data_IF_615064653367
#
_entry.id   IF_615064653367
#
_cell.length_a   1.000
_cell.length_b   1.000
_cell.length_c   1.000
_cell.angle_alpha   90.00
_cell.angle_beta   90.00
_cell.angle_gamma   90.00
#
_symmetry.space_group_name_H-M   'P 1'
#
loop_
_entity.id
_entity.type
_entity.pdbx_description
1 polymer ?
#
# COMPACT_ATOMS: atom_id res chain seq x y z
N UNK A 1 -95.02 7.20 -23.76
CA UNK A 1 -93.42 7.19 -23.58
C UNK A 1 -92.84 8.04 -22.51
N UNK A 2 -93.37 8.73 -21.30
CA UNK A 2 -92.73 9.04 -20.21
C UNK A 2 -92.65 8.83 -19.09
N UNK A 3 -93.39 7.08 -19.07
CA UNK A 3 -93.41 6.45 -17.64
C UNK A 3 -91.40 5.51 -17.94
N UNK A 4 -91.00 5.32 -18.65
CA UNK A 4 -90.13 4.30 -19.71
C UNK A 4 -89.08 5.20 -19.04
N UNK A 5 -88.91 6.35 -19.50
CA UNK A 5 -87.57 6.97 -19.76
C UNK A 5 -87.29 7.40 -17.72
N UNK A 6 -88.37 7.91 -16.92
CA UNK A 6 -88.35 7.94 -15.30
C UNK A 6 -87.44 6.67 -14.88
N UNK A 7 -87.78 5.56 -15.05
CA UNK A 7 -87.16 4.31 -14.81
C UNK A 7 -86.26 4.23 -15.18
N UNK A 8 -85.95 4.53 -16.11
CA UNK A 8 -84.64 4.06 -16.73
C UNK A 8 -83.15 5.21 -16.00
N UNK A 9 -84.38 6.11 -15.84
CA UNK A 9 -83.44 7.78 -14.88
C UNK A 9 -82.78 6.96 -13.11
N UNK A 10 -84.01 6.39 -12.79
CA UNK A 10 -83.82 5.34 -11.52
C UNK A 10 -82.50 4.68 -11.72
N UNK A 11 -82.85 4.07 -11.97
CA UNK A 11 -81.79 2.73 -12.45
C UNK A 11 -80.53 3.22 -13.01
N UNK A 12 -80.50 4.29 -13.54
CA UNK A 12 -79.12 4.55 -13.74
C UNK A 12 -78.47 5.23 -12.84
N UNK A 13 -79.49 6.14 -11.96
CA UNK A 13 -78.59 6.80 -10.54
C UNK A 13 -78.60 5.85 -9.55
N UNK A 14 -79.18 4.32 -9.70
CA UNK A 14 -79.01 2.94 -8.71
C UNK A 14 -77.75 3.09 -8.81
N UNK A 15 -77.52 2.60 -10.00
CA UNK A 15 -76.15 1.76 -10.59
C UNK A 15 -74.80 2.81 -10.28
N UNK A 16 -75.21 4.04 -10.46
CA UNK A 16 -74.37 5.23 -10.33
C UNK A 16 -73.75 5.13 -8.76
N UNK A 17 -74.60 5.03 -8.15
CA UNK A 17 -74.67 5.28 -6.33
C UNK A 17 -74.12 4.37 -6.10
N UNK A 18 -74.48 2.49 -6.61
CA UNK A 18 -73.00 1.33 -6.45
C UNK A 18 -71.85 1.81 -6.66
N UNK A 19 -72.12 2.10 -8.31
CA UNK A 19 -70.38 2.22 -8.90
C UNK A 19 -69.52 3.12 -7.95
N UNK A 20 -70.32 4.27 -7.21
CA UNK A 20 -69.51 5.37 -6.41
C UNK A 20 -69.36 4.91 -5.42
N UNK A 21 -69.92 4.21 -4.30
CA UNK A 21 -70.00 3.38 -3.31
C UNK A 21 -68.63 2.09 -3.34
N UNK A 22 -68.57 0.85 -4.51
CA UNK A 22 -67.57 0.49 -4.38
C UNK A 22 -66.57 1.09 -4.94
N UNK A 23 -66.53 2.26 -5.21
CA UNK A 23 -65.17 3.33 -5.54
C UNK A 23 -64.69 3.70 -4.05
N UNK A 24 -65.52 4.35 -3.48
CA UNK A 24 -65.09 4.76 -2.14
C UNK A 24 -64.69 3.49 -1.01
N UNK A 25 -64.97 2.01 -1.50
CA UNK A 25 -64.77 1.13 -0.71
C UNK A 25 -63.31 0.71 -1.05
N UNK A 26 -63.56 0.59 -2.37
CA UNK A 26 -62.47 0.38 -2.70
C UNK A 26 -60.62 1.07 -2.31
N UNK A 27 -61.36 2.58 -2.71
CA UNK A 27 -60.31 3.35 -2.19
C UNK A 27 -60.01 3.07 -0.56
N UNK A 28 -60.74 2.91 0.30
CA UNK A 28 -60.58 2.77 1.40
C UNK A 28 -59.41 1.88 1.53
N UNK A 29 -59.99 0.32 1.19
CA UNK A 29 -59.47 -0.74 1.36
C UNK A 29 -57.49 -0.74 1.14
N UNK A 30 -57.67 0.41 -0.27
CA UNK A 30 -56.01 0.59 -0.55
C UNK A 30 -55.25 1.09 -0.26
N UNK A 31 -56.21 2.52 0.36
CA UNK A 31 -55.69 3.09 1.70
C UNK A 31 -55.25 2.32 3.38
N UNK A 32 -56.13 1.17 3.57
CA UNK A 32 -55.88 0.63 5.07
C UNK A 32 -54.20 -0.49 4.49
N UNK A 33 -54.32 -1.09 3.38
CA UNK A 33 -53.21 -1.56 2.96
C UNK A 33 -51.99 -0.94 2.79
N UNK A 34 -52.00 -0.24 2.55
CA UNK A 34 -50.95 1.48 2.71
C UNK A 34 -50.05 1.66 3.70
N UNK A 35 -51.14 1.65 4.85
CA UNK A 35 -51.15 2.08 6.06
C UNK A 35 -50.64 0.93 6.58
N UNK A 36 -50.81 -0.01 6.06
CA UNK A 36 -50.70 -1.48 7.09
C UNK A 36 -49.01 -1.75 6.33
N UNK A 37 -48.69 -1.52 4.65
CA UNK A 37 -47.47 -1.63 4.84
C UNK A 37 -46.88 -0.54 4.94
N UNK A 38 -47.01 0.47 4.95
CA UNK A 38 -45.97 1.53 5.39
C UNK A 38 -45.75 1.19 7.47
N UNK A 39 -46.79 0.29 8.18
CA UNK A 39 -46.79 0.45 9.82
C UNK A 39 -45.64 -0.90 9.44
N UNK A 40 -45.78 -1.84 8.75
CA UNK A 40 -45.31 -3.16 8.93
C UNK A 40 -44.12 -2.63 8.25
N UNK A 41 -43.64 -2.08 7.42
CA UNK A 41 -41.79 -1.73 6.95
C UNK A 41 -41.74 -0.53 8.00
N UNK A 42 -42.28 0.04 8.90
CA UNK A 42 -41.67 0.97 9.92
C UNK A 42 -41.40 -0.28 11.15
N UNK A 43 -42.46 -1.56 11.56
CA UNK A 43 -42.14 -2.40 12.65
C UNK A 43 -40.48 -3.05 11.54
N UNK A 44 -40.62 -3.63 10.72
CA UNK A 44 -39.48 -4.14 10.11
C UNK A 44 -38.07 -3.70 10.21
N UNK A 45 -38.19 -2.24 9.98
CA UNK A 45 -37.27 -1.69 10.10
C UNK A 45 -36.81 -1.61 11.08
N UNK A 46 -37.76 -1.05 12.23
CA UNK A 46 -37.18 -0.87 13.82
C UNK A 46 -36.77 -2.36 14.21
N UNK A 47 -37.34 -3.48 14.23
CA UNK A 47 -36.89 -4.70 14.54
C UNK A 47 -35.17 -5.23 13.95
N UNK A 48 -34.90 -4.81 12.19
CA UNK A 48 -33.77 -4.43 11.98
C UNK A 48 -33.11 -3.31 11.68
N UNK A 49 -33.62 -2.77 13.20
CA UNK A 49 -32.78 -1.34 13.50
C UNK A 49 -31.75 -1.80 14.14
N UNK A 50 -30.11 -1.84 13.84
CA UNK A 50 -29.73 -1.83 14.71
C UNK A 50 -28.61 -0.58 14.20
N UNK A 51 -28.17 -0.17 15.25
CA UNK A 51 -27.07 1.48 14.66
C UNK A 51 -26.20 0.92 14.84
N UNK A 52 -25.57 -0.57 15.27
CA UNK A 52 -24.09 -1.13 15.17
C UNK A 52 -24.21 -1.92 13.77
N UNK A 53 -25.34 -2.34 13.09
CA UNK A 53 -25.33 -3.02 11.62
C UNK A 53 -25.53 -2.26 10.28
N UNK A 54 -24.71 -1.48 9.93
CA UNK A 54 -24.62 -0.72 9.08
C UNK A 54 -24.45 -1.82 7.33
N UNK A 55 -24.84 -1.07 6.42
CA UNK A 55 -24.98 -1.93 5.36
C UNK A 55 -23.24 -2.59 5.30
N UNK A 56 -22.17 -1.94 5.39
CA UNK A 56 -21.04 -1.89 5.51
C UNK A 56 -20.31 -3.35 6.02
N UNK A 57 -21.15 -3.43 7.27
CA UNK A 57 -21.64 -4.74 8.20
C UNK A 57 -21.64 -6.22 7.73
N UNK A 58 -22.89 -6.23 6.91
CA UNK A 58 -23.59 -6.98 6.02
C UNK A 58 -22.69 -7.80 5.26
N UNK A 59 -22.16 -6.37 4.11
CA UNK A 59 -20.78 -6.34 2.95
C UNK A 59 -19.74 -7.57 3.87
N UNK A 60 -19.13 -6.98 4.76
CA UNK A 60 -18.01 -7.60 5.52
C UNK A 60 -18.21 -8.90 5.94
N UNK A 61 -19.67 -9.05 6.22
CA UNK A 61 -19.64 -10.59 6.82
C UNK A 61 -20.07 -11.69 5.30
N UNK A 62 -20.23 -10.86 4.76
CA UNK A 62 -20.73 -11.75 3.47
C UNK A 62 -19.37 -12.39 2.64
N UNK A 63 -18.77 -11.41 2.92
CA UNK A 63 -16.94 -11.52 2.11
C UNK A 63 -16.10 -12.08 2.96
N UNK A 64 -16.10 -12.25 4.39
CA UNK A 64 -15.72 -12.79 5.43
C UNK A 64 -14.84 -14.31 4.67
N UNK A 65 -15.71 -15.38 4.30
CA UNK A 65 -15.04 -16.46 3.41
C UNK A 65 -13.92 -16.11 2.67
N UNK A 66 -14.09 -15.31 1.67
CA UNK A 66 -13.20 -15.19 0.49
C UNK A 66 -12.17 -14.28 1.15
N UNK A 67 -12.53 -13.38 2.14
CA UNK A 67 -11.07 -13.15 2.83
C UNK A 67 -10.31 -13.90 3.66
N UNK A 68 -10.94 -14.79 4.44
CA UNK A 68 -10.03 -15.78 4.70
C UNK A 68 -9.31 -16.93 3.78
N UNK A 69 -9.91 -17.08 2.86
CA UNK A 69 -9.29 -17.78 1.78
C UNK A 69 -8.03 -16.80 1.10
N UNK A 70 -8.13 -15.89 0.92
CA UNK A 70 -7.20 -14.88 0.25
C UNK A 70 -6.15 -14.62 1.27
N UNK A 71 -6.68 -14.58 2.29
CA UNK A 71 -5.33 -14.35 3.78
C UNK A 71 -4.50 -15.73 3.92
N UNK A 72 -5.20 -16.45 3.82
CA UNK A 72 -4.98 -18.33 4.21
C UNK A 72 -3.47 -18.38 2.68
N UNK A 73 -4.38 -17.56 1.46
CA UNK A 73 -3.27 -18.35 0.36
C UNK A 73 -2.03 -17.44 0.20
N UNK A 74 -2.68 -16.26 0.64
CA UNK A 74 -1.43 -14.82 0.70
C UNK A 74 0.23 -15.32 1.77
N UNK A 75 -0.96 -16.07 2.58
CA UNK A 75 0.68 -16.72 3.78
C UNK A 75 1.53 -17.50 3.51
N UNK A 76 1.07 -18.39 2.23
CA UNK A 76 2.08 -19.65 1.24
C UNK A 76 2.53 -19.06 0.65
N UNK A 77 1.82 -17.98 -0.33
CA UNK A 77 3.09 -16.93 -1.10
C UNK A 77 3.79 -16.36 -0.67
N UNK A 78 3.48 -15.76 0.54
CA UNK A 78 4.46 -15.18 1.44
C UNK A 78 6.23 -16.54 1.65
N UNK A 79 6.36 -16.97 1.36
CA UNK A 79 7.16 -17.96 1.60
C UNK A 79 7.52 -18.36 0.50
N UNK A 80 7.12 -18.51 -0.89
CA UNK A 80 7.45 -18.58 -2.23
C UNK A 80 7.91 -17.25 -2.31
N UNK A 81 7.62 -16.01 -2.32
CA UNK A 81 8.20 -14.44 -2.52
C UNK A 81 9.42 -14.54 -1.84
N UNK A 82 9.57 -15.11 -0.77
CA UNK A 82 10.62 -14.78 0.17
C UNK A 82 11.89 -15.71 -0.57
N UNK A 83 11.69 -16.89 -1.16
CA UNK A 83 12.30 -17.76 -1.62
C UNK A 83 13.18 -17.53 -2.98
N UNK A 84 12.22 -16.28 -3.55
CA UNK A 84 12.57 -15.82 -4.74
C UNK A 84 13.00 -14.46 -4.60
N UNK A 85 13.13 -14.04 -3.41
CA UNK A 85 14.13 -12.75 -3.84
C UNK A 85 15.44 -13.81 -3.61
N UNK A 86 15.43 -14.67 -2.41
CA UNK A 86 16.77 -15.20 -2.26
C UNK A 86 17.31 -15.61 -3.48
N UNK A 87 16.73 -16.47 -4.09
CA UNK A 87 17.18 -17.24 -5.52
C UNK A 87 17.27 -16.19 -6.82
N UNK A 88 17.08 -15.01 -6.88
CA UNK A 88 16.94 -14.02 -7.70
C UNK A 88 18.13 -13.21 -7.48
N UNK A 89 18.09 -12.72 -6.12
CA UNK A 89 19.46 -12.34 -5.39
C UNK A 89 20.92 -13.76 -5.83
N UNK A 90 20.75 -14.63 -5.69
CA UNK A 90 21.74 -16.02 -5.63
C UNK A 90 22.03 -15.65 -6.52
N UNK A 91 21.36 -16.11 -7.72
CA UNK A 91 21.55 -16.29 -9.37
C UNK A 91 22.22 -14.89 -10.18
N UNK A 92 22.09 -13.37 -9.46
CA UNK A 92 22.60 -12.53 -10.11
C UNK A 92 24.42 -12.59 -9.07
N UNK A 93 24.28 -12.79 -7.93
CA UNK A 93 25.79 -12.52 -7.35
C UNK A 93 26.57 -14.06 -7.90
N UNK A 94 25.73 -15.04 -8.62
CA UNK A 94 26.88 -16.05 -9.24
C UNK A 94 27.25 -16.02 -10.11
N UNK A 95 26.14 -15.22 -11.32
CA UNK A 95 26.40 -14.02 -12.72
C UNK A 95 27.71 -13.41 -12.26
N UNK A 96 27.23 -12.56 -11.31
CA UNK A 96 28.47 -11.51 -11.31
C UNK A 96 29.98 -12.55 -10.81
N UNK A 97 29.61 -13.21 -10.07
CA UNK A 97 31.28 -13.96 -9.16
C UNK A 97 31.97 -14.93 -10.85
N UNK A 98 30.96 -15.97 -11.06
CA UNK A 98 31.49 -17.15 -12.17
C UNK A 98 31.28 -16.06 -13.55
N UNK A 99 30.46 -15.37 -13.81
CA UNK A 99 30.94 -14.76 -15.52
C UNK A 99 31.67 -13.53 -15.92
N UNK A 100 30.94 -12.68 -15.00
CA UNK A 100 31.75 -10.79 -14.93
C UNK A 100 33.10 -11.04 -14.25
N UNK A 101 33.47 -11.42 -12.98
CA UNK A 101 34.65 -11.23 -12.21
C UNK A 101 35.49 -11.53 -12.93
N UNK A 102 36.01 -12.78 -13.86
CA UNK A 102 36.88 -13.24 -15.03
C UNK A 102 37.57 -12.16 -15.82
N UNK A 103 36.42 -11.80 -16.67
CA UNK A 103 36.46 -10.74 -17.37
C UNK A 103 37.07 -9.43 -16.87
N UNK A 104 36.17 -8.52 -15.68
CA UNK A 104 36.49 -7.98 -15.54
C UNK A 104 38.44 -7.56 -14.63
N UNK A 105 38.38 -8.85 -14.44
CA UNK A 105 39.89 -8.85 -14.12
C UNK A 105 40.58 -8.92 -15.31
N UNK A 106 40.43 -9.45 -16.11
CA UNK A 106 41.46 -9.23 -17.25
C UNK A 106 41.46 -8.23 -18.29
N UNK A 107 40.07 -7.21 -18.15
CA UNK A 107 39.71 -5.95 -18.95
C UNK A 107 40.01 -4.75 -18.42
N UNK A 108 40.20 -4.74 -17.40
CA UNK A 108 39.74 -3.70 -16.12
C UNK A 108 41.42 -2.92 -15.55
N UNK A 109 41.77 -2.03 -15.37
CA UNK A 109 42.54 -1.43 -14.56
C UNK A 109 42.42 -1.55 -12.85
N UNK A 110 43.34 -2.17 -11.95
CA UNK A 110 43.24 -2.45 -10.90
C UNK A 110 42.71 -1.97 -10.11
N UNK A 111 43.13 -0.41 -9.99
CA UNK A 111 41.77 0.44 -9.26
C UNK A 111 40.22 0.20 -9.51
N UNK A 112 39.77 0.20 -10.82
CA UNK A 112 38.69 -0.33 -10.88
C UNK A 112 37.94 -1.42 -10.32
N UNK A 113 38.86 -2.40 -10.91
CA UNK A 113 38.36 -3.97 -9.87
C UNK A 113 38.25 -3.51 -8.64
N UNK A 114 39.42 -2.82 -7.69
CA UNK A 114 39.61 -2.80 -6.66
C UNK A 114 37.57 -1.64 -6.03
N UNK A 115 37.44 -0.78 -6.95
CA UNK A 115 36.21 0.12 -6.41
C UNK A 115 35.08 -1.27 -6.45
N UNK A 116 35.02 -2.04 -7.42
CA UNK A 116 34.05 -2.56 -8.17
C UNK A 116 33.85 -4.13 -6.85
N UNK A 117 34.67 -4.47 -6.63
CA UNK A 117 34.71 -5.60 -5.03
C UNK A 117 34.71 -4.66 -4.00
N UNK A 118 35.23 -3.55 -3.75
CA UNK A 118 34.60 -3.04 -2.53
C UNK A 118 33.17 -2.62 -1.92
N UNK A 119 32.90 -1.61 -3.36
CA UNK A 119 31.03 -0.98 -3.11
C UNK A 119 30.58 -2.92 -3.73
N UNK A 120 30.77 -3.25 -4.12
CA UNK A 120 30.12 -4.49 -4.77
C UNK A 120 29.79 -5.57 -3.48
N UNK A 121 30.47 -5.73 -2.81
CA UNK A 121 30.49 -6.28 -1.09
C UNK A 121 30.07 -5.61 -0.05
N UNK A 122 30.52 -4.26 -0.19
CA UNK A 122 29.65 -3.01 1.12
C UNK A 122 28.15 -3.47 0.76
N UNK A 123 27.64 -3.22 -0.46
CA UNK A 123 26.27 -2.99 -1.00
C UNK A 123 25.56 -4.49 -0.99
N UNK A 124 26.01 -5.60 -1.22
CA UNK A 124 25.64 -7.08 -1.19
C UNK A 124 24.87 -7.42 0.43
N UNK A 125 26.23 -7.31 1.18
CA UNK A 125 26.68 -7.06 2.92
C UNK A 125 25.03 -6.05 3.25
N UNK A 126 24.64 -5.01 3.20
CA UNK A 126 23.93 -4.19 3.34
C UNK A 126 22.36 -4.83 2.90
N UNK A 127 22.37 -5.36 1.81
CA UNK A 127 20.95 -5.78 0.87
C UNK A 127 20.78 -7.25 2.23
N UNK A 128 21.78 -7.99 2.08
CA UNK A 128 21.48 -9.57 2.80
C UNK A 128 21.19 -9.11 4.38
N UNK A 129 21.79 -8.11 5.03
CA UNK A 129 21.74 -7.93 6.40
C UNK A 129 20.29 -7.36 6.43
N UNK A 130 19.62 -6.02 5.77
CA UNK A 130 18.56 -5.94 5.96
C UNK A 130 17.25 -6.40 5.81
N UNK A 131 17.52 -7.30 4.40
CA UNK A 131 16.55 -8.04 3.93
C UNK A 131 16.54 -9.43 5.26
N UNK A 132 17.63 -9.63 5.66
CA UNK A 132 17.48 -11.09 6.79
C UNK A 132 16.75 -10.21 8.47
N UNK A 133 17.02 -9.26 8.59
CA UNK A 133 16.66 -8.18 9.42
C UNK A 133 15.03 -8.34 9.50
N UNK A 134 14.60 -7.62 8.21
CA UNK A 134 13.24 -7.60 7.89
C UNK A 134 12.20 -8.40 7.85
N UNK A 135 12.77 -9.40 7.32
CA UNK A 135 11.94 -10.91 7.66
C UNK A 135 11.86 -12.02 9.00
N UNK A 136 13.40 -11.38 9.54
CA UNK A 136 13.00 -11.94 11.04
C UNK A 136 12.55 -11.41 12.24
N UNK A 137 13.13 -9.75 12.12
CA UNK A 137 12.34 -8.60 13.16
C UNK A 137 11.06 -8.89 13.25
N UNK A 138 10.29 -9.18 14.34
CA UNK A 138 8.93 -8.61 14.98
C UNK A 138 8.62 -7.64 14.62
N UNK A 139 7.43 -7.45 14.53
CA UNK A 139 7.04 -5.74 13.66
C UNK A 139 7.29 -5.06 14.98
N UNK A 140 6.43 -5.73 16.14
CA UNK A 140 6.04 -5.04 17.71
C UNK A 140 4.49 -5.52 17.56
N UNK A 141 3.99 -5.54 18.59
CA UNK A 141 2.86 -5.99 19.39
C UNK A 141 2.62 -5.21 20.71
N UNK A 142 0.98 -4.53 20.37
CA UNK A 142 0.37 -4.03 22.10
C UNK A 142 0.66 -5.37 23.05
N UNK A 143 1.02 -5.04 24.43
CA UNK A 143 1.01 -6.16 25.62
C UNK A 143 -0.73 -6.45 25.29
N UNK A 144 -0.91 -7.74 25.86
CA UNK A 144 -2.34 -8.22 26.19
C UNK A 144 -2.85 -7.74 27.81
N UNK A 145 -2.08 -7.39 28.08
CA UNK A 145 -2.18 -6.77 29.57
C UNK A 145 -3.58 -5.44 29.14
N UNK A 146 -4.85 -6.06 30.09
CA UNK A 146 -5.74 -4.74 30.22
C UNK A 146 -4.81 -3.47 31.30
N UNK A 147 -4.14 -2.79 30.64
CA UNK A 147 -3.39 -0.99 31.34
C UNK A 147 -4.85 -0.49 30.91
N UNK A 148 -5.31 0.13 31.98
CA UNK A 148 -6.19 1.22 32.38
C UNK A 148 -5.88 2.63 31.84
N UNK A 149 -5.44 2.27 30.89
CA UNK A 149 -5.31 3.75 29.71
C UNK A 149 -6.65 3.79 28.84
N UNK A 150 -7.39 4.98 29.57
CA UNK A 150 -8.56 5.76 30.05
C UNK A 150 -8.06 6.57 28.41
N UNK A 151 -9.04 6.00 27.00
CA UNK A 151 -9.14 6.84 25.90
C UNK A 151 -8.36 6.54 24.77
N UNK A 152 -8.47 5.08 24.95
CA UNK A 152 -7.22 4.21 23.87
C UNK A 152 -8.62 3.79 22.94
N UNK A 153 -8.55 3.34 21.66
CA UNK A 153 -9.23 2.78 21.19
C UNK A 153 -9.05 1.16 20.94
N UNK A 154 -10.04 0.32 21.06
CA UNK A 154 -9.79 -1.37 21.27
C UNK A 154 -9.85 -1.12 19.56
N UNK A 155 -9.24 -2.82 19.64
CA UNK A 155 -9.21 -3.40 18.21
C UNK A 155 -10.34 -4.39 18.45
N UNK A 156 -11.42 -4.49 17.72
CA UNK A 156 -12.55 -4.93 17.64
C UNK A 156 -12.00 -6.62 17.32
N UNK A 157 -10.94 -7.27 16.69
CA UNK A 157 -10.71 -8.42 16.15
C UNK A 157 -9.45 -9.58 18.10
N UNK A 158 -9.14 -8.39 17.99
CA UNK A 158 -8.36 -8.88 19.21
C UNK A 158 -8.29 -8.60 20.74
N UNK A 159 -9.84 -8.24 20.72
CA UNK A 159 -10.41 -7.61 21.71
C UNK A 159 -9.03 -7.02 22.64
N UNK A 160 -8.51 -6.00 22.48
CA UNK A 160 -7.12 -5.77 23.03
C UNK A 160 -7.25 -3.76 22.75
N UNK A 161 -6.41 -3.15 24.00
CA UNK A 161 -6.28 -1.67 23.81
C UNK A 161 -5.52 -1.81 21.93
N UNK A 162 -5.66 -0.59 21.26
CA UNK A 162 -5.03 -0.17 20.20
C UNK A 162 -4.64 1.19 20.47
N UNK A 163 -3.22 0.80 20.99
CA UNK A 163 -2.39 2.04 21.13
C UNK A 163 -2.05 2.62 19.73
N UNK A 164 -1.91 4.12 20.09
CA UNK A 164 -1.29 4.85 19.21
C UNK A 164 -1.05 4.66 17.13
N UNK A 165 -1.02 4.63 16.15
CA UNK A 165 -0.48 3.90 14.81
C UNK A 165 -0.46 2.16 15.05
N UNK A 166 -1.84 2.04 16.09
CA UNK A 166 -1.25 0.48 15.80
C UNK A 166 -2.52 0.02 14.68
N UNK A 167 -2.38 -1.34 14.23
CA UNK A 167 -3.34 -1.54 13.24
C UNK A 167 -3.32 -2.70 13.15
N UNK A 168 -4.45 -3.61 13.29
CA UNK A 168 -4.73 -4.77 12.92
C UNK A 168 -4.62 -5.34 11.45
N UNK A 169 -3.41 -6.78 11.32
CA UNK A 169 -3.43 -7.01 10.00
C UNK A 169 -4.05 -8.00 10.20
N UNK A 170 -5.04 -8.84 9.74
CA UNK A 170 -5.84 -9.91 9.33
C UNK A 170 -4.79 -11.45 8.57
N UNK A 171 -4.09 -10.87 7.66
CA UNK A 171 -3.07 -11.84 7.17
C UNK A 171 -2.06 -11.99 8.36
N UNK A 172 -1.68 -11.49 9.60
CA UNK A 172 -0.97 -12.02 10.38
C UNK A 172 -1.77 -12.36 11.91
N UNK A 173 -3.22 -12.02 11.42
CA UNK A 173 -4.34 -12.21 12.50
C UNK A 173 -3.61 -11.75 14.29
N UNK A 174 -3.21 -10.46 14.03
CA UNK A 174 -2.40 -9.72 15.56
C UNK A 174 -2.43 -8.49 15.17
N UNK A 175 -2.54 -7.15 16.37
CA UNK A 175 -2.48 -6.02 15.85
C UNK A 175 -0.66 -5.85 15.95
N UNK A 176 -0.16 -4.78 14.96
CA UNK A 176 1.12 -4.78 14.79
C UNK A 176 0.99 -2.79 15.39
N UNK A 177 2.00 -2.41 15.96
CA UNK A 177 2.60 -1.27 16.39
C UNK A 177 2.96 -0.79 15.31
N UNK A 178 2.76 0.78 14.92
CA UNK A 178 3.34 1.56 13.50
C UNK A 178 3.01 0.94 12.51
N UNK A 179 1.86 0.54 12.33
CA UNK A 179 1.81 -1.02 11.07
C UNK A 179 1.35 0.63 9.91
N UNK A 180 2.79 -0.50 8.78
CA UNK A 180 2.69 0.46 8.06
C UNK A 180 2.54 -0.11 6.46
N UNK A 181 2.32 -1.86 6.35
CA UNK A 181 1.55 -2.67 5.01
C UNK A 181 2.63 -4.25 5.86
N UNK A 182 1.41 -5.36 5.34
CA UNK A 182 1.86 -6.75 5.12
C UNK A 182 2.43 -7.03 3.93
N UNK A 183 3.78 -7.54 4.10
CA UNK A 183 4.77 -7.89 2.96
C UNK A 183 4.89 -8.94 2.53
N UNK A 184 4.45 -9.21 1.69
CA UNK A 184 4.14 -10.57 1.38
C UNK A 184 5.86 -11.14 0.60
N UNK A 185 6.66 -10.31 0.13
CA UNK A 185 7.90 -10.10 -0.39
C UNK A 185 8.71 -10.42 0.84
N UNK A 186 8.80 -10.04 2.19
CA UNK A 186 8.81 -10.40 3.66
C UNK A 186 8.09 -11.44 4.70
N UNK A 187 7.24 -12.04 3.84
CA UNK A 187 6.70 -13.08 4.39
C UNK A 187 6.18 -12.31 6.11
N UNK A 188 6.30 -10.98 6.61
CA UNK A 188 5.66 -10.53 7.38
C UNK A 188 5.29 -9.40 7.47
N UNK A 189 4.70 -8.54 8.36
CA UNK A 189 4.44 -7.24 8.81
C UNK A 189 5.43 -6.39 8.88
N UNK A 190 5.06 -4.94 8.12
CA UNK A 190 6.16 -4.33 8.48
C UNK A 190 5.72 -2.98 9.18
N UNK A 191 6.17 -2.80 10.54
CA UNK A 191 5.79 -2.65 11.57
C UNK A 191 7.40 -1.46 12.53
N UNK A 192 6.88 -0.94 13.56
CA UNK A 192 7.67 0.03 14.48
C UNK A 192 8.97 -0.68 14.63
N UNK A 193 9.07 -2.05 14.94
CA UNK A 193 10.81 -2.44 14.88
C UNK A 193 11.39 -3.11 13.92
N UNK A 194 10.52 -3.04 12.48
CA UNK A 194 11.37 -3.87 11.60
C UNK A 194 11.13 -2.53 9.90
N UNK A 195 10.72 -1.64 10.28
CA UNK A 195 10.78 -0.64 8.71
C UNK A 195 11.86 0.26 8.80
N UNK A 196 12.42 0.46 9.57
CA UNK A 196 13.71 0.71 8.85
C UNK A 196 14.60 -0.32 8.00
N UNK A 197 14.74 -1.68 8.60
CA UNK A 197 15.20 -2.86 7.63
C UNK A 197 14.44 -2.87 6.53
N UNK A 198 13.22 -2.83 6.35
CA UNK A 198 12.44 -2.74 5.07
C UNK A 198 13.08 -1.63 3.96
N UNK A 199 12.85 -0.15 4.55
CA UNK A 199 13.36 0.66 3.73
C UNK A 199 14.71 0.56 3.55
N UNK A 200 15.93 0.05 4.26
CA UNK A 200 17.23 0.38 3.76
C UNK A 200 17.58 -0.96 2.95
N UNK A 201 16.57 -1.82 2.93
CA UNK A 201 16.89 -3.11 2.13
C UNK A 201 16.35 -2.65 0.97
N UNK A 202 14.93 -1.97 0.64
CA UNK A 202 14.46 -2.02 -0.54
C UNK A 202 15.79 -0.54 -1.27
N UNK A 203 16.15 0.55 0.05
CA UNK A 203 17.15 1.21 -0.51
C UNK A 203 18.41 0.48 -1.71
N UNK A 204 19.38 -0.26 -0.84
CA UNK A 204 20.33 -1.15 -0.86
C UNK A 204 20.11 -1.95 -1.92
N UNK A 205 18.68 -2.56 -2.27
CA UNK A 205 18.28 -3.36 -3.61
C UNK A 205 18.54 -2.27 -4.82
N UNK A 206 17.65 -1.27 -4.51
CA UNK A 206 17.59 0.02 -6.01
C UNK A 206 19.20 0.02 -6.05
N UNK A 207 20.00 0.67 -5.39
CA UNK A 207 21.40 1.18 -5.91
C UNK A 207 22.51 0.00 -5.92
N UNK A 208 22.02 -1.16 -5.20
CA UNK A 208 22.84 -2.24 -6.23
C UNK A 208 22.49 -2.67 -7.81
N UNK A 209 21.19 -2.96 -8.07
CA UNK A 209 20.76 -2.90 -9.37
C UNK A 209 20.54 -1.48 -10.39
N UNK A 210 20.68 -0.33 -10.08
CA UNK A 210 21.04 0.42 -10.64
C UNK A 210 22.79 0.28 -10.67
N UNK A 211 23.54 0.10 -9.81
CA UNK A 211 25.01 -0.37 -10.12
C UNK A 211 25.10 -1.01 -11.21
N UNK A 212 24.45 -2.25 -11.05
CA UNK A 212 25.06 -3.35 -12.08
C UNK A 212 24.22 -2.82 -13.41
N UNK A 213 23.16 -2.28 -13.60
CA UNK A 213 22.52 -1.77 -14.88
C UNK A 213 23.38 -0.37 -15.69
N UNK A 214 24.57 -0.05 -14.63
CA UNK A 214 24.75 0.95 -15.37
C UNK A 214 26.32 0.24 -15.68
N UNK A 215 27.14 -0.09 -15.00
CA UNK A 215 28.10 -0.76 -15.02
C UNK A 215 28.17 -1.74 -15.87
N UNK A 216 26.89 -2.60 -16.09
CA UNK A 216 26.77 -3.65 -17.48
C UNK A 216 26.40 -3.46 -18.63
N UNK A 217 26.13 -2.16 -18.64
CA UNK A 217 25.85 -1.40 -19.73
C UNK A 217 25.93 -1.91 -20.96
N UNK A 218 27.21 -1.74 -21.24
CA UNK A 218 28.42 -1.81 -22.20
C UNK A 218 28.37 -3.46 -22.78
N UNK A 219 28.54 -4.30 -21.52
CA UNK A 219 28.67 -5.87 -21.83
C UNK A 219 27.57 -6.23 -21.99
N UNK A 220 26.31 -5.83 -21.84
CA UNK A 220 25.10 -5.79 -22.11
C UNK A 220 24.79 -5.83 -23.90
N UNK A 221 24.85 -4.54 -24.51
CA UNK A 221 25.04 -4.43 -25.83
C UNK A 221 26.03 -5.68 -26.88
N UNK A 222 26.80 -5.48 -25.74
CA UNK A 222 27.99 -6.78 -26.58
C UNK A 222 27.46 -7.76 -26.54
N UNK A 223 26.77 -8.49 -25.48
CA UNK A 223 26.37 -9.93 -25.73
C UNK A 223 24.82 -9.46 -26.18
N UNK A 224 24.33 -8.23 -26.35
CA UNK A 224 22.99 -8.13 -27.21
C UNK A 224 23.32 -8.46 -28.36
N UNK A 225 24.24 -7.81 -29.20
CA UNK A 225 24.48 -8.37 -30.36
C UNK A 225 25.52 -9.78 -31.14
N UNK A 226 25.81 -9.94 -29.88
CA UNK A 226 26.38 -11.18 -30.39
C UNK A 226 24.88 -12.37 -30.00
N UNK A 227 24.19 -12.12 -29.54
CA UNK A 227 23.48 -13.14 -29.50
C UNK A 227 22.55 -12.98 -30.69
N UNK A 228 22.37 -11.70 -31.41
CA UNK A 228 21.66 -11.60 -32.63
C UNK A 228 21.96 -11.89 -33.92
N UNK A 229 23.61 -12.01 -33.93
CA UNK A 229 24.95 -12.79 -34.73
C UNK A 229 24.21 -14.10 -34.55
N UNK A 230 23.98 -14.75 -33.21
CA UNK A 230 24.46 -16.18 -33.63
C UNK A 230 22.87 -16.59 -33.91
N UNK A 231 21.94 -16.11 -33.93
CA UNK A 231 20.68 -16.45 -33.95
C UNK A 231 20.53 -16.35 -35.77
N UNK A 232 21.25 -15.10 -36.34
CA UNK A 232 21.42 -15.02 -37.66
C UNK A 232 21.74 -16.44 -38.70
N UNK A 233 23.06 -16.63 -37.94
CA UNK A 233 23.92 -17.71 -38.60
C UNK A 233 23.52 -19.38 -38.37
N UNK A 234 22.53 -19.04 -37.01
CA UNK A 234 21.93 -20.11 -37.13
C UNK A 234 20.55 -20.53 -38.24
N UNK A 235 19.91 -19.53 -38.25
CA UNK A 235 18.78 -19.26 -39.51
C UNK A 235 19.92 -19.77 -40.63
N UNK A 236 20.80 -19.07 -40.73
CA UNK A 236 21.26 -19.82 -42.22
C UNK A 236 21.87 -20.94 -42.23
N UNK A 237 22.40 -21.28 -41.02
CA UNK A 237 22.99 -22.76 -41.06
C UNK A 237 21.64 -23.67 -41.77
N UNK A 238 20.54 -23.61 -40.70
CA UNK A 238 19.34 -24.08 -40.88
C UNK A 238 18.94 -23.81 -42.45
N UNK A 239 18.71 -22.98 -43.38
CA UNK A 239 18.73 -22.74 -44.87
C UNK A 239 19.37 -23.73 -45.60
N UNK A 240 20.81 -23.50 -45.16
CA UNK A 240 21.65 -24.42 -46.11
C UNK A 240 21.81 -25.79 -45.97
N UNK A 241 21.17 -26.19 -44.80
CA UNK A 241 20.97 -27.62 -44.58
C UNK A 241 19.94 -27.86 -45.34
N UNK A 242 18.48 -27.02 -45.38
CA UNK A 242 17.64 -27.68 -46.38
C UNK A 242 17.41 -27.22 -47.64
N UNK A 243 18.60 -26.48 -48.22
CA UNK A 243 18.96 -26.68 -49.49
C UNK A 243 19.52 -27.45 -50.23
N UNK A 244 19.93 -28.27 -49.86
CA UNK A 244 21.53 -29.38 -50.13
C UNK A 244 22.62 -28.68 -50.62
N UNK A 245 22.71 -28.00 -50.87
CA UNK A 245 23.89 -27.38 -51.69
C UNK A 245 24.71 -27.40 -50.41
N UNK A 246 25.30 -28.69 -51.90
CA UNK A 246 26.80 -29.55 -51.24
C UNK A 246 28.13 -28.07 -51.98
N UNK A 247 28.94 -28.28 -51.28
CA UNK A 247 30.31 -26.67 -51.01
C UNK A 247 30.15 -25.46 -50.41
N UNK A 248 29.39 -25.50 -49.56
CA UNK A 248 29.60 -24.34 -48.25
C UNK A 248 30.27 -24.55 -47.05
N UNK A 249 30.91 -24.33 -46.83
CA UNK A 249 31.67 -24.43 -45.05
C UNK A 249 30.54 -23.94 -44.99
N UNK A 250 30.35 -25.08 -43.74
CA UNK A 250 29.44 -25.24 -42.02
C UNK A 250 29.39 -23.69 -41.58
N UNK A 251 28.21 -22.82 -41.13
CA UNK A 251 29.00 -21.51 -40.31
C UNK A 251 29.15 -22.13 -38.81
N UNK A 252 29.95 -21.00 -38.11
CA UNK A 252 30.85 -21.59 -37.15
C UNK A 252 29.79 -22.22 -35.93
N UNK A 253 30.26 -22.71 -35.79
CA UNK A 253 29.56 -23.22 -34.02
C UNK A 253 29.91 -22.75 -32.80
N UNK A 254 29.07 -22.21 -31.91
CA UNK A 254 28.72 -21.44 -30.92
C UNK A 254 29.02 -22.69 -29.59
N UNK A 255 30.08 -22.53 -29.28
CA UNK A 255 30.06 -23.25 -27.76
C UNK A 255 28.91 -23.02 -26.65
N UNK A 256 28.38 -24.30 -26.22
CA UNK A 256 27.49 -23.77 -25.16
C UNK A 256 28.08 -22.94 -24.26
N UNK A 257 29.32 -22.73 -24.05
CA UNK A 257 29.43 -22.34 -22.83
C UNK A 257 29.01 -20.47 -22.84
N UNK A 258 29.74 -20.25 -24.39
CA UNK A 258 29.38 -18.69 -24.91
C UNK A 258 28.62 -18.30 -24.80
N UNK A 259 27.49 -19.37 -25.29
CA UNK A 259 25.71 -18.95 -25.28
C UNK A 259 25.21 -19.10 -24.13
N UNK A 260 25.55 -19.48 -23.14
CA UNK A 260 25.39 -19.15 -21.51
C UNK A 260 25.98 -18.27 -20.98
N UNK A 261 26.95 -17.38 -21.34
CA UNK A 261 28.04 -16.77 -21.07
C UNK A 261 26.52 -15.14 -21.53
N UNK A 262 26.64 -14.83 -22.54
CA UNK A 262 26.33 -13.90 -23.24
C UNK A 262 24.46 -13.97 -22.61
N UNK A 263 23.96 -15.52 -22.83
CA UNK A 263 22.36 -14.78 -22.46
C UNK A 263 22.25 -14.63 -20.62
N UNK A 264 23.19 -14.93 -20.15
CA UNK A 264 23.50 -14.40 -18.29
C UNK A 264 23.77 -13.31 -17.99
N UNK A 265 24.33 -12.46 -19.24
CA UNK A 265 24.57 -11.17 -19.34
C UNK A 265 23.43 -10.52 -19.45
N UNK A 266 22.57 -10.94 -20.21
CA UNK A 266 21.39 -10.12 -21.03
C UNK A 266 20.27 -10.39 -19.68
N UNK A 267 19.95 -11.74 -18.88
CA UNK A 267 19.61 -12.00 -17.89
C UNK A 267 20.19 -11.29 -16.99
N UNK A 268 21.18 -10.36 -16.58
CA UNK A 268 21.42 -9.82 -15.31
C UNK A 268 21.23 -8.18 -15.51
N UNK A 269 21.90 -7.70 -16.72
CA UNK A 269 21.24 -6.58 -16.99
C UNK A 269 19.89 -6.11 -17.00
N UNK A 270 18.60 -6.92 -17.63
CA UNK A 270 17.51 -7.16 -17.88
C UNK A 270 16.76 -6.63 -16.58
N UNK A 271 17.00 -7.86 -15.63
CA UNK A 271 16.79 -8.11 -14.06
C UNK A 271 16.81 -6.74 -13.15
N UNK A 272 18.34 -6.51 -13.40
CA UNK A 272 18.72 -5.27 -12.61
C UNK A 272 17.71 -4.30 -13.10
N UNK A 273 17.83 -4.03 -14.09
CA UNK A 273 16.87 -2.59 -14.97
C UNK A 273 15.65 -2.95 -14.53
N UNK A 274 15.01 -3.80 -14.25
CA UNK A 274 13.46 -4.27 -13.59
C UNK A 274 12.79 -3.84 -12.48
N UNK A 275 14.29 -4.61 -12.20
CA UNK A 275 14.54 -4.41 -10.43
C UNK A 275 13.93 -2.74 -9.72
N UNK A 276 15.49 -1.96 -10.43
CA UNK A 276 15.44 -1.02 -10.29
C UNK A 276 14.51 -0.11 -10.55
N UNK A 277 13.70 0.14 -11.40
CA UNK A 277 12.51 0.92 -11.58
C UNK A 277 11.55 0.70 -10.83
N UNK A 278 11.22 -0.40 -10.75
CA UNK A 278 9.92 -1.27 -9.80
C UNK A 278 10.03 -0.76 -8.32
N UNK A 279 11.01 -1.25 -7.57
CA UNK A 279 12.05 -1.08 -6.27
C UNK A 279 12.40 0.29 -6.06
N UNK A 280 12.80 1.02 -7.09
CA UNK A 280 13.23 2.52 -6.97
C UNK A 280 11.86 3.31 -6.74
N UNK A 281 10.58 2.86 -7.77
CA UNK A 281 9.53 3.50 -7.29
C UNK A 281 9.05 3.45 -6.11
N UNK A 282 9.06 2.61 -5.78
CA UNK A 282 8.43 1.86 -4.44
C UNK A 282 9.25 2.75 -3.10
N UNK A 283 10.64 2.82 -3.23
CA UNK A 283 11.64 3.32 -2.08
C UNK A 283 11.47 4.92 -2.38
N UNK A 284 11.23 5.49 -3.52
CA UNK A 284 11.12 6.71 -3.29
C UNK A 284 9.26 7.18 -2.26
N UNK A 285 8.75 6.35 -3.13
CA UNK A 285 7.20 6.65 -2.25
C UNK A 285 7.44 6.25 -1.06
N UNK A 286 7.65 5.24 -0.19
CA UNK A 286 8.48 5.20 1.10
C UNK A 286 9.13 6.67 1.28
N UNK A 287 10.28 6.61 1.02
CA UNK A 287 10.84 7.94 1.47
C UNK A 287 9.56 9.46 1.41
N UNK A 288 9.34 9.38 0.54
CA UNK A 288 8.00 10.51 0.55
C UNK A 288 7.31 10.65 2.14
N UNK A 289 6.25 9.14 2.39
CA UNK A 289 6.19 8.82 3.53
C UNK A 289 7.16 9.60 4.82
N UNK A 290 7.79 8.44 4.88
CA UNK A 290 9.11 9.11 6.30
C UNK A 290 9.20 10.56 5.98
N UNK A 291 9.70 10.81 5.04
CA UNK A 291 9.83 12.78 5.12
C UNK A 291 8.60 13.31 5.53
N UNK A 292 7.26 12.75 5.79
CA UNK A 292 6.02 13.67 5.88
C UNK A 292 5.78 12.81 7.55
N UNK A 293 6.41 11.94 7.88
CA UNK A 293 6.18 11.54 9.09
C UNK A 293 5.32 10.56 9.68
N UNK A 294 4.40 10.11 7.96
CA UNK A 294 3.40 9.19 7.85
C UNK A 294 3.72 7.17 7.77
N UNK A 295 2.83 6.60 7.79
CA UNK A 295 2.66 5.27 7.39
C UNK A 295 1.91 5.69 6.09
N UNK A 296 1.99 4.00 5.22
CA UNK A 296 1.36 3.89 4.16
C UNK A 296 -0.36 4.21 4.62
N UNK A 297 -0.77 3.77 5.44
CA UNK A 297 -2.16 3.45 6.70
C UNK A 297 -2.58 5.09 6.24
N UNK A 298 -1.47 5.69 7.32
CA UNK A 298 -1.56 7.17 8.06
C UNK A 298 -2.23 7.89 6.58
N UNK A 299 -1.38 7.76 5.82
CA UNK A 299 -1.31 8.80 4.79
C UNK A 299 -2.90 8.63 3.88
N UNK A 300 -3.37 7.12 4.07
CA UNK A 300 -4.81 7.28 3.93
C UNK A 300 -5.94 8.15 4.34
N UNK A 301 -5.85 7.57 5.79
CA UNK A 301 -5.95 7.95 6.58
C UNK A 301 -6.20 9.97 6.86
N UNK A 302 -4.68 10.68 7.12
CA UNK A 302 -4.62 11.78 6.26
C UNK A 302 -5.35 12.64 5.18
N UNK A 303 -5.17 11.74 4.26
CA UNK A 303 -5.69 11.96 3.32
C UNK A 303 -7.37 12.63 3.00
N UNK A 304 -8.03 11.40 3.99
CA UNK A 304 -9.37 11.40 4.47
C UNK A 304 -9.80 12.94 4.92
N UNK A 305 -8.96 13.07 5.93
CA UNK A 305 -9.33 13.93 6.80
C UNK A 305 -9.15 15.84 6.45
N UNK A 306 -8.11 15.52 5.61
CA UNK A 306 -8.22 16.66 4.64
C UNK A 306 -8.89 16.99 4.15
N UNK A 307 -9.68 15.95 2.97
CA UNK A 307 -10.81 16.04 2.03
C UNK A 307 -12.24 16.86 3.16
N UNK A 308 -11.95 16.05 4.00
CA UNK A 308 -12.93 15.85 5.19
C UNK A 308 -13.48 17.84 5.62
N UNK A 309 -11.82 18.26 6.42
CA UNK A 309 -11.80 19.41 6.73
C UNK A 309 -12.08 20.44 5.22
N UNK A 310 -11.05 20.25 4.50
CA UNK A 310 -11.46 20.89 3.13
C UNK A 310 -13.29 21.37 2.98
N UNK A 311 -13.49 20.15 2.71
CA UNK A 311 -15.52 20.07 2.49
C UNK A 311 -15.96 21.03 3.49
N UNK A 312 -15.45 20.87 4.97
CA UNK A 312 -15.81 21.55 6.31
C UNK A 312 -15.44 23.40 5.97
N UNK A 313 -14.61 23.61 5.51
CA UNK A 313 -14.10 25.10 5.43
C UNK A 313 -14.89 25.59 4.20
N UNK A 314 -15.13 25.00 2.83
CA UNK A 314 -15.97 25.56 1.97
C UNK A 314 -17.65 25.55 2.33
N UNK A 315 -18.00 24.44 3.34
CA UNK A 315 -19.34 25.01 3.83
C UNK A 315 -19.59 26.18 4.97
N UNK A 316 -18.39 26.83 5.26
CA UNK A 316 -18.33 27.68 6.42
C UNK A 316 -18.19 28.69 5.75
N UNK A 317 -17.59 28.57 4.69
CA UNK A 317 -17.51 30.10 3.27
C UNK A 317 -18.85 30.34 2.97
N UNK A 318 -19.28 29.15 2.17
CA UNK A 318 -20.72 28.95 1.54
C UNK A 318 -22.00 29.23 2.49
N UNK A 319 -21.63 29.08 3.47
CA UNK A 319 -22.75 29.69 4.88
C UNK A 319 -22.56 31.12 4.69
N UNK A 320 -21.70 31.56 5.27
CA UNK A 320 -20.78 32.58 5.05
C UNK A 320 -21.69 34.18 3.82
N UNK A 321 -21.14 33.39 2.37
CA UNK A 321 -21.88 34.22 1.39
C UNK A 321 -23.03 33.53 0.98
N UNK A 322 -24.08 33.04 1.87
CA UNK A 322 -25.87 32.82 1.72
C UNK A 322 -26.55 34.00 2.14
N UNK A 323 -25.60 34.40 3.31
CA UNK A 323 -26.16 35.47 4.34
C UNK A 323 -26.93 36.82 3.58
N UNK A 324 -27.67 37.28 3.19
CA UNK A 324 -27.94 38.32 2.19
C UNK A 324 -27.98 39.57 3.20
N UNK A 325 -27.62 40.41 2.65
CA UNK A 325 -27.31 42.00 3.21
C UNK A 325 -27.89 41.81 4.46
N UNK A 326 -27.88 42.07 5.40
CA UNK A 326 -27.71 42.52 6.88
C UNK A 326 -26.70 43.00 8.02
N UNK A 327 -26.25 44.31 7.93
CA UNK A 327 -25.91 45.02 9.16
C UNK A 327 -24.36 43.99 9.58
N UNK A 328 -23.34 44.37 9.02
CA UNK A 328 -21.79 43.63 9.48
C UNK A 328 -21.87 44.06 10.79
N UNK A 329 -21.92 42.98 11.60
CA UNK A 329 -21.73 43.30 13.08
C UNK A 329 -20.25 42.63 13.12
N UNK A 330 -19.50 43.47 13.83
CA UNK A 330 -17.77 43.20 13.69
C UNK A 330 -17.19 42.18 14.67
N UNK A 331 -17.82 40.95 14.28
CA UNK A 331 -17.41 40.04 16.22
C UNK A 331 -17.71 38.59 15.51
N UNK A 332 -17.04 38.22 14.41
CA UNK A 332 -17.04 37.08 13.91
C UNK A 332 -15.95 37.09 14.81
N UNK A 333 -15.40 35.79 15.18
CA UNK A 333 -14.33 35.46 15.67
C UNK A 333 -13.53 34.98 14.08
N UNK A 334 -12.41 35.32 13.66
CA UNK A 334 -11.82 34.77 12.25
C UNK A 334 -11.93 33.38 12.48
N UNK A 335 -12.52 32.86 11.53
CA UNK A 335 -13.20 30.90 11.27
C UNK A 335 -11.89 30.61 10.78
N UNK A 336 -11.03 30.42 12.56
CA UNK A 336 -9.53 29.91 11.89
C UNK A 336 -9.99 28.68 10.60
N UNK A 337 -9.04 28.70 9.98
CA UNK A 337 -9.18 28.02 8.61
C UNK A 337 -8.53 26.35 8.76
N UNK A 338 -9.01 25.24 9.77
CA UNK A 338 -8.66 24.48 10.22
C UNK A 338 -7.66 23.20 9.61
N UNK A 339 -6.38 24.12 9.07
CA UNK A 339 -5.17 23.64 8.37
C UNK A 339 -5.12 22.38 9.11
N UNK A 340 -5.44 20.97 8.13
CA UNK A 340 -4.66 19.55 9.13
C UNK A 340 -3.46 19.32 8.37
N UNK A 341 -2.96 19.30 10.13
CA UNK A 341 -1.56 19.11 10.60
C UNK A 341 -1.11 18.09 10.68
N UNK A 342 -0.08 17.06 10.68
CA UNK A 342 0.08 15.55 10.73
C UNK A 342 0.58 15.81 11.99
N UNK A 343 0.02 15.20 13.38
CA UNK A 343 0.64 15.26 14.51
C UNK A 343 1.85 14.31 14.81
N UNK A 344 2.13 13.51 13.67
CA UNK A 344 3.60 12.75 14.05
C UNK A 344 4.43 13.62 12.76
N UNK A 345 4.49 14.72 12.47
CA UNK A 345 5.48 15.37 11.90
C UNK A 345 6.27 16.08 11.97
N UNK A 346 7.53 15.94 12.98
CA UNK A 346 8.83 16.70 13.23
C UNK A 346 9.43 17.70 12.65
N UNK A 347 9.24 17.61 10.89
CA UNK A 347 9.85 18.32 9.95
C UNK A 347 10.33 17.61 8.86
N UNK A 348 10.86 17.15 7.90
CA UNK A 348 11.58 16.52 7.13
C UNK A 348 12.37 15.76 7.43
N UNK A 349 13.42 16.31 7.67
CA UNK A 349 14.28 15.91 7.90
C UNK A 349 14.97 15.26 9.26
N UNK A 350 13.96 15.92 10.35
CA UNK A 350 13.95 15.36 11.88
C UNK A 350 13.10 14.04 12.17
N UNK A 351 12.22 14.26 10.73
CA UNK A 351 11.73 12.51 10.69
C UNK A 351 12.48 11.71 10.19
N UNK A 352 13.43 12.04 9.55
CA UNK A 352 14.15 10.86 9.21
C UNK A 352 15.17 10.66 10.13
N UNK A 353 15.76 11.45 10.67
CA UNK A 353 16.34 11.59 12.27
C UNK A 353 15.77 10.07 12.99
N UNK A 354 14.64 10.81 13.57
CA UNK A 354 13.94 9.46 14.25
C UNK A 354 13.58 8.63 13.62
N UNK A 355 13.59 8.46 12.60
CA UNK A 355 13.14 6.66 11.65
C UNK A 355 14.33 5.98 11.48
N UNK A 356 15.79 6.89 11.49
CA UNK A 356 16.87 5.83 11.16
C UNK A 356 17.82 6.04 12.17
N UNK A 357 17.25 6.20 13.30
CA UNK A 357 17.74 6.70 14.32
C UNK A 357 19.13 7.40 15.01
N UNK A 358 19.33 8.26 14.20
CA UNK A 358 19.97 9.66 14.27
C UNK A 358 20.03 10.58 14.77
N UNK A 359 20.88 10.67 16.34
CA UNK A 359 20.67 11.70 17.12
C UNK A 359 22.39 12.22 16.98
N UNK A 360 23.35 11.59 16.76
CA UNK A 360 24.40 12.57 16.82
C UNK A 360 25.35 12.67 14.97
N UNK A 361 26.06 12.51 14.77
CA UNK A 361 27.14 12.79 13.35
C UNK A 361 27.65 11.28 12.78
N UNK A 362 28.19 10.94 14.04
CA UNK A 362 28.67 9.32 13.80
C UNK A 362 27.74 8.31 13.51
N UNK A 363 26.22 8.37 14.00
CA UNK A 363 25.46 7.11 13.69
C UNK A 363 24.68 7.45 12.35
N UNK A 364 25.20 8.54 11.44
CA UNK A 364 25.28 8.31 9.87
C UNK A 364 26.04 7.19 9.42
N UNK A 365 27.27 6.79 10.13
CA UNK A 365 28.15 5.97 9.64
C UNK A 365 27.70 4.39 10.59
N UNK A 366 27.60 5.07 11.51
CA UNK A 366 27.17 3.17 12.46
C UNK A 366 25.75 2.64 12.22
N UNK A 367 24.97 3.46 12.15
CA UNK A 367 23.48 3.00 11.72
C UNK A 367 22.94 2.82 10.87
N UNK A 368 23.28 3.31 9.49
CA UNK A 368 23.04 3.93 7.91
C UNK A 368 24.11 3.10 7.04
N UNK A 369 25.37 3.53 7.37
CA UNK A 369 26.07 3.01 6.47
C UNK A 369 26.45 1.95 6.61
N UNK A 370 26.29 0.86 8.29
CA UNK A 370 26.84 0.14 8.24
C UNK A 370 25.66 -1.07 8.94
N UNK A 371 25.96 -2.15 8.83
CA UNK A 371 24.85 -3.12 9.45
C UNK A 371 24.80 -2.64 10.83
N UNK A 372 23.42 -2.56 11.50
CA UNK A 372 23.19 -1.90 12.89
C UNK A 372 21.74 -2.41 13.10
N UNK A 373 21.76 -3.32 14.29
CA UNK A 373 20.54 -4.13 14.87
C UNK A 373 19.72 -3.16 16.16
N UNK A 374 20.26 -1.86 16.14
CA UNK A 374 19.49 -0.99 16.77
C UNK A 374 18.25 -1.23 17.51
N UNK A 375 17.77 -0.12 18.15
CA UNK A 375 16.57 -0.03 18.27
C UNK A 375 15.54 0.75 17.77
N UNK A 376 14.69 1.31 17.25
CA UNK A 376 13.92 2.80 16.77
C UNK A 376 13.84 3.58 18.08
N UNK A 377 13.30 4.25 18.34
CA UNK A 377 13.15 5.42 19.29
C UNK A 377 11.78 4.87 20.03
N UNK A 378 12.09 4.90 20.94
CA UNK A 378 10.51 4.45 22.10
C UNK A 378 9.79 2.54 21.54
N UNK A 379 9.19 2.46 22.81
CA UNK A 379 8.18 0.95 22.26
C UNK A 379 7.29 0.83 21.21
N UNK A 380 6.59 2.36 20.90
CA UNK A 380 5.65 2.08 19.97
C UNK A 380 4.70 2.09 20.46
N UNK A 381 4.49 2.26 21.79
CA UNK A 381 3.26 2.17 22.69
C UNK A 381 2.70 3.54 22.86
N UNK A 382 3.47 4.58 23.09
CA UNK A 382 3.66 6.09 23.09
C UNK A 382 4.32 6.76 22.22
N UNK A 383 3.78 8.40 21.88
CA UNK A 383 4.31 8.75 20.84
C UNK A 383 4.53 10.57 21.41
N UNK A 384 5.88 10.95 20.98
CA UNK A 384 5.82 12.46 21.76
C UNK A 384 5.74 13.03 20.99
N UNK A 385 4.49 14.55 20.79
CA UNK A 385 3.85 15.08 20.33
C UNK A 385 4.91 15.97 19.77
N UNK A 386 5.04 16.50 18.47
CA UNK A 386 6.22 17.37 17.95
C UNK A 386 5.81 19.12 18.98
N UNK A 387 7.19 19.37 18.98
CA UNK A 387 6.85 21.04 20.30
C UNK A 387 5.73 21.87 20.18
N UNK A 388 5.30 22.20 18.54
CA UNK A 388 4.17 22.55 18.30
C UNK A 388 2.68 22.19 18.20
N UNK A 389 2.32 21.19 18.52
CA UNK A 389 1.39 20.23 18.75
C UNK A 389 0.96 20.48 20.56
N UNK A 390 2.45 20.08 21.23
CA UNK A 390 2.69 19.87 22.37
C UNK A 390 1.52 21.86 23.13
N UNK A 391 2.09 22.90 22.67
CA UNK A 391 1.97 24.55 22.48
C UNK A 391 0.01 24.23 22.54
N UNK A 392 -0.34 24.07 21.54
CA UNK A 392 -1.66 23.88 21.54
C UNK A 392 -2.63 23.38 22.17
N UNK A 393 -1.54 22.16 23.27
CA UNK A 393 -2.63 21.50 23.99
C UNK A 393 -1.97 21.80 25.46
N UNK A 394 -1.60 22.86 25.92
CA UNK A 394 -1.10 23.85 27.09
C UNK A 394 -2.69 24.44 27.55
N UNK A 395 -3.96 23.71 28.14
CA UNK A 395 -4.95 23.93 28.62
C UNK A 395 -4.50 25.50 28.65
N UNK A 396 -6.14 26.15 27.98
CA UNK A 396 -7.23 26.90 28.28
C UNK A 396 -7.89 26.66 30.17
N UNK A 397 -6.83 26.03 30.63
CA UNK A 397 -7.30 26.01 31.94
C UNK A 397 -6.33 26.84 32.94
N UNK A 398 -5.60 28.09 32.66
CA UNK A 398 -4.89 28.77 33.46
C UNK A 398 -5.63 30.48 33.42
N UNK A 399 -6.83 30.29 33.94
CA UNK A 399 -7.26 31.76 34.49
C UNK A 399 -8.54 31.86 35.56
#
# INVERSE_FOLDING_TARGET
MRSRQRMFAAVMRLLLKCLRLGRRRRFRLVRQAEQLWHYGHLCLRSLLYNSFTNGDVVLDSLFEPIYWLVDHVTRWFGVVFVALVIGLTSSIVAIVYICLLPLILQTYTPAWICWHLAYGHWNLIMIVFHYYMAITTSPGHPPQAKNDLTGISICRKCIAPKPARTHHCSICNRCVLKMDHHCPWLNNCVGHYNHRYFFSFCLFMTLGCIYCSISGWEMFRDAYAAIERMKLLEKERLQVAANQTYYQTPPPTFSFRQRAFHKSVVYLWVLCSSVALALGALTLWHAALITRGETSIERHINRKERQRLQKKGQVSTACSAGAGWGRARRDTPLSILQVFRNPYSYGGWDNWKVFLGVDVPRHWLTRVLLPSPHLPHGTGLSWDLPPCVTEQRAPLLAI
#
